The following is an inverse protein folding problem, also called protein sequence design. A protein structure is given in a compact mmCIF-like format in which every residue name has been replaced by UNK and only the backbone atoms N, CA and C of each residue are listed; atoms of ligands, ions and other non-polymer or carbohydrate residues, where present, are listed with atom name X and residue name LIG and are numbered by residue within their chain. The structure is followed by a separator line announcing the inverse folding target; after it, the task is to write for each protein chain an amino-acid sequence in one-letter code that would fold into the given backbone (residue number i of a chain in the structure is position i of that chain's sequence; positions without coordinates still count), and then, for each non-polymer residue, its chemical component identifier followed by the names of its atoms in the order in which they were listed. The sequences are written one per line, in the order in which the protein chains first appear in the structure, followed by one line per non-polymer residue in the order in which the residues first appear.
data_IF_893951052591
#
_entry.id   IF_893951052591
#
_cell.length_a   1.000
_cell.length_b   1.000
_cell.length_c   1.000
_cell.angle_alpha   90.00
_cell.angle_beta   90.00
_cell.angle_gamma   90.00
#
_symmetry.space_group_name_H-M   'P 1'
#
loop_
_entity.id
_entity.type
_entity.pdbx_description
1 polymer ?
#
# COMPACT_ATOMS: atom_id res chain seq x y z
N UNK A 1 31.68 -0.20 -22.37
CA UNK A 1 29.93 -0.30 -21.84
C UNK A 1 30.05 1.42 -22.53
N UNK A 2 29.57 2.44 -23.43
CA UNK A 2 29.04 3.56 -23.65
C UNK A 2 28.08 3.98 -22.45
N UNK A 3 28.19 4.11 -21.26
CA UNK A 3 27.33 4.79 -20.09
C UNK A 3 26.52 6.06 -20.82
N UNK A 4 25.71 6.08 -20.45
CA UNK A 4 24.55 7.04 -21.93
C UNK A 4 23.82 7.90 -20.73
N UNK A 5 23.54 7.52 -19.56
CA UNK A 5 22.65 8.22 -18.21
C UNK A 5 22.77 7.17 -16.94
N UNK A 6 22.67 8.38 -16.06
CA UNK A 6 23.42 8.06 -14.20
C UNK A 6 22.04 7.53 -13.84
N UNK A 7 21.20 8.12 -14.53
CA UNK A 7 19.50 8.28 -13.69
C UNK A 7 19.01 7.22 -14.27
N UNK A 8 19.35 6.76 -15.61
CA UNK A 8 18.49 5.22 -16.50
C UNK A 8 19.50 4.63 -15.59
N UNK A 9 20.58 3.99 -14.66
CA UNK A 9 21.18 3.44 -13.89
C UNK A 9 20.12 3.36 -12.41
N UNK A 10 20.33 4.61 -12.18
CA UNK A 10 19.38 4.15 -10.78
C UNK A 10 17.81 4.05 -10.94
N UNK A 11 17.33 4.23 -11.82
CA UNK A 11 16.30 3.47 -12.24
C UNK A 11 16.23 1.61 -12.66
N UNK A 12 17.01 1.22 -12.93
CA UNK A 12 16.63 -0.31 -13.55
C UNK A 12 17.68 -0.98 -12.96
N UNK A 13 19.54 -0.47 -12.92
CA UNK A 13 20.30 -1.08 -12.34
C UNK A 13 20.10 -1.50 -10.89
N UNK A 14 20.04 -3.20 -10.72
CA UNK A 14 19.70 -3.46 -8.87
C UNK A 14 21.33 -2.79 -8.38
N UNK A 15 22.15 -2.70 -8.78
CA UNK A 15 23.68 -2.51 -7.93
C UNK A 15 23.16 -0.90 -7.24
N UNK A 16 22.56 -0.05 -8.37
CA UNK A 16 22.50 1.20 -7.99
C UNK A 16 21.31 1.53 -6.94
N UNK A 17 20.79 0.82 -6.57
CA UNK A 17 19.54 1.04 -6.00
C UNK A 17 19.78 0.97 -3.95
N UNK A 18 19.59 1.37 -3.35
CA UNK A 18 20.12 1.33 -2.09
C UNK A 18 18.84 0.15 -1.56
N UNK A 19 18.40 0.27 -1.95
CA UNK A 19 17.22 -0.65 -0.96
C UNK A 19 16.61 -2.25 -1.50
N UNK A 20 18.17 -2.59 -2.30
CA UNK A 20 18.27 -3.72 -3.04
C UNK A 20 19.07 -4.48 -2.30
N UNK A 21 19.38 -5.59 -2.09
CA UNK A 21 19.98 -6.85 -1.67
C UNK A 21 21.21 -7.04 -2.35
N UNK A 22 21.49 -6.54 -4.12
CA UNK A 22 22.25 -6.08 -4.55
C UNK A 22 23.00 -5.24 -4.77
N UNK A 23 22.87 -4.09 -3.67
CA UNK A 23 23.62 -2.66 -3.92
C UNK A 23 24.96 -2.57 -3.65
N UNK A 24 25.99 -2.07 -4.48
CA UNK A 24 26.80 -2.08 -4.83
C UNK A 24 27.62 -0.68 -4.55
N UNK A 25 27.70 -0.20 -3.57
CA UNK A 25 29.02 1.38 -3.31
C UNK A 25 30.17 1.28 -4.33
N UNK A 26 31.00 0.18 -4.54
CA UNK A 26 32.18 0.56 -5.13
C UNK A 26 31.88 0.51 -6.20
N UNK A 27 31.05 -0.05 -6.68
CA UNK A 27 31.02 -0.41 -8.53
C UNK A 27 30.18 0.85 -8.78
N UNK A 28 29.27 1.55 -8.02
CA UNK A 28 28.69 3.01 -8.06
C UNK A 28 29.93 3.79 -8.58
N UNK A 29 30.75 4.00 -7.51
CA UNK A 29 32.02 4.68 -7.33
C UNK A 29 32.97 4.82 -8.88
N UNK A 30 33.47 3.98 -9.05
CA UNK A 30 33.67 3.39 -10.43
C UNK A 30 33.44 4.18 -11.47
N UNK A 31 31.56 3.19 -11.80
CA UNK A 31 31.08 4.00 -12.85
C UNK A 31 30.92 5.23 -13.14
N UNK A 32 30.93 6.00 -11.90
CA UNK A 32 30.56 7.59 -11.56
C UNK A 32 31.87 8.33 -12.00
N UNK A 33 33.12 7.45 -11.66
CA UNK A 33 34.42 8.35 -12.04
C UNK A 33 34.59 7.84 -13.73
N UNK A 34 34.68 7.02 -13.94
CA UNK A 34 34.18 6.49 -15.92
C UNK A 34 33.91 7.74 -16.59
N UNK A 35 32.23 7.77 -16.06
CA UNK A 35 31.34 8.78 -16.35
C UNK A 35 31.72 9.67 -16.68
N UNK A 36 32.05 10.78 -15.11
CA UNK A 36 32.80 11.78 -15.09
C UNK A 36 34.18 12.23 -15.81
N UNK A 37 35.05 11.16 -16.51
CA UNK A 37 36.10 11.14 -17.26
C UNK A 37 35.72 11.29 -18.67
N UNK A 38 34.49 10.28 -18.85
CA UNK A 38 34.36 10.87 -20.46
C UNK A 38 33.20 11.60 -20.63
N UNK A 39 32.49 12.32 -19.86
CA UNK A 39 31.97 14.07 -20.25
C UNK A 39 32.88 15.05 -19.94
N UNK A 40 34.08 15.41 -19.43
CA UNK A 40 35.34 16.29 -19.67
C UNK A 40 35.82 15.81 -21.24
N UNK A 41 35.53 14.78 -22.10
CA UNK A 41 36.19 15.06 -23.16
C UNK A 41 34.83 15.55 -24.33
N UNK A 42 33.48 15.34 -24.25
CA UNK A 42 32.77 15.58 -25.14
C UNK A 42 32.11 16.54 -24.60
N UNK A 43 32.59 17.75 -25.33
CA UNK A 43 31.61 19.51 -25.23
C UNK A 43 30.64 19.26 -26.10
N UNK A 44 29.96 18.21 -26.83
CA UNK A 44 28.79 18.65 -27.91
C UNK A 44 27.83 18.85 -27.45
N UNK A 45 26.80 18.41 -26.47
CA UNK A 45 25.36 18.32 -25.94
C UNK A 45 25.06 18.60 -24.59
N UNK A 46 24.46 19.74 -24.76
CA UNK A 46 24.80 20.62 -23.28
C UNK A 46 23.22 20.94 -22.24
N UNK A 47 21.80 20.10 -23.07
CA UNK A 47 21.03 19.87 -22.73
C UNK A 47 20.66 18.58 -21.98
N UNK A 48 20.97 17.45 -22.38
CA UNK A 48 21.03 16.57 -21.34
C UNK A 48 22.05 16.10 -20.04
N UNK A 49 23.18 17.74 -20.14
CA UNK A 49 24.23 17.54 -19.28
C UNK A 49 23.50 17.86 -18.09
N UNK A 50 22.60 18.47 -17.43
CA UNK A 50 22.51 18.80 -15.82
C UNK A 50 21.40 18.58 -15.35
N UNK A 51 20.60 17.28 -16.37
CA UNK A 51 19.57 16.18 -15.62
C UNK A 51 20.54 14.93 -15.36
N UNK A 52 21.64 14.92 -15.70
CA UNK A 52 22.70 13.69 -15.25
C UNK A 52 23.90 14.18 -14.48
N UNK A 53 24.15 15.63 -14.23
CA UNK A 53 24.91 15.90 -12.97
C UNK A 53 24.26 15.48 -12.20
N UNK A 54 22.98 15.91 -11.76
CA UNK A 54 21.62 15.96 -10.50
C UNK A 54 21.74 14.46 -10.30
N UNK A 55 21.60 13.36 -10.98
CA UNK A 55 21.87 12.22 -11.14
C UNK A 55 23.03 11.73 -10.42
N UNK A 56 23.89 12.08 -10.92
CA UNK A 56 25.32 11.96 -10.02
C UNK A 56 25.40 12.37 -9.01
N UNK A 57 24.71 13.73 -8.62
CA UNK A 57 24.40 14.10 -7.35
C UNK A 57 23.90 13.32 -6.54
N UNK A 58 22.81 12.68 -6.67
CA UNK A 58 22.07 11.59 -5.93
C UNK A 58 22.80 10.06 -5.73
N UNK A 59 23.22 9.68 -7.06
CA UNK A 59 24.32 8.40 -6.56
C UNK A 59 25.24 8.33 -5.91
N UNK A 60 26.04 9.52 -5.69
CA UNK A 60 27.23 9.88 -4.67
C UNK A 60 26.13 9.91 -3.25
N UNK A 61 25.03 9.99 -3.09
CA UNK A 61 24.42 10.12 -1.91
C UNK A 61 23.84 8.74 -1.50
N UNK A 62 23.39 7.88 -2.73
CA UNK A 62 22.82 6.80 -2.30
C UNK A 62 23.41 5.70 -1.39
N UNK A 63 24.54 5.52 -0.79
CA UNK A 63 24.89 5.07 0.60
C UNK A 63 24.30 5.28 1.95
N UNK A 64 24.18 6.67 1.82
CA UNK A 64 23.02 7.49 3.44
C UNK A 64 21.78 6.64 2.88
N UNK A 65 21.26 6.25 2.05
CA UNK A 65 19.85 5.52 1.93
C UNK A 65 19.91 4.08 2.14
N UNK A 66 20.87 3.48 2.03
CA UNK A 66 21.01 2.04 2.36
C UNK A 66 21.93 2.06 3.84
N UNK A 67 22.24 2.62 4.03
CA UNK A 67 22.49 2.68 5.89
C UNK A 67 21.13 2.79 6.51
N UNK A 68 20.26 3.50 6.30
CA UNK A 68 19.10 3.00 6.89
C UNK A 68 18.21 2.01 6.41
N UNK A 69 18.38 1.77 5.52
CA UNK A 69 17.62 0.30 4.92
C UNK A 69 18.18 -0.95 5.67
N UNK A 70 19.67 -0.69 6.31
CA UNK A 70 20.37 -1.46 7.16
C UNK A 70 19.80 -1.74 8.00
N UNK A 71 20.05 -0.61 9.13
CA UNK A 71 19.52 0.14 9.95
C UNK A 71 18.30 -1.07 10.60
N UNK A 72 17.41 -0.65 9.62
CA UNK A 72 16.07 -1.18 9.94
C UNK A 72 16.26 -2.87 9.72
N UNK A 73 16.62 -3.08 8.86
CA UNK A 73 16.83 -4.86 8.70
C UNK A 73 17.37 -5.50 10.08
N UNK A 74 18.40 -4.87 10.22
CA UNK A 74 19.41 -5.30 12.06
C UNK A 74 18.51 -5.16 12.61
N UNK A 75 17.70 -4.32 12.78
CA UNK A 75 16.90 -3.82 13.96
C UNK A 75 15.70 -4.76 13.76
N UNK A 76 15.01 -5.23 12.69
CA UNK A 76 14.36 -5.92 12.70
C UNK A 76 14.70 -7.65 12.80
N UNK A 77 15.42 -7.89 12.62
CA UNK A 77 16.27 -9.12 12.75
C UNK A 77 16.56 -9.13 14.54
N UNK A 78 17.00 -8.11 14.81
CA UNK A 78 17.39 -8.58 16.22
C UNK A 78 16.22 -8.55 17.30
N UNK A 79 15.02 -7.62 16.86
CA UNK A 79 13.59 -8.00 17.46
C UNK A 79 13.03 -9.11 17.29
N UNK A 80 13.25 -10.07 16.16
CA UNK A 80 12.58 -11.23 15.82
C UNK A 80 13.96 -12.49 16.58
N UNK A 81 14.77 -11.97 16.63
CA UNK A 81 15.72 -12.56 17.35
C UNK A 81 15.63 -13.02 19.12
N UNK A 82 14.73 -12.29 19.69
CA UNK A 82 14.17 -12.23 20.93
C UNK A 82 13.40 -13.88 21.24
N UNK A 83 13.79 -14.64 22.46
CA UNK A 83 13.35 -15.44 22.80
C UNK A 83 11.50 -15.52 22.84
N UNK A 84 11.10 -16.06 22.21
CA UNK A 84 9.48 -16.74 22.34
C UNK A 84 8.79 -15.69 21.47
N UNK A 85 9.58 -14.82 20.26
CA UNK A 85 8.98 -13.83 19.21
C UNK A 85 9.08 -14.78 18.35
N UNK A 86 7.70 -15.30 17.69
CA UNK A 86 7.63 -16.05 16.61
C UNK A 86 6.76 -15.22 15.10
N UNK A 87 7.36 -15.07 13.86
CA UNK A 87 7.01 -14.27 12.45
C UNK A 87 5.71 -14.16 12.43
N UNK A 88 4.99 -15.47 12.70
CA UNK A 88 3.53 -15.33 12.12
C UNK A 88 2.68 -14.84 13.40
N UNK A 89 2.67 -14.70 14.56
CA UNK A 89 2.51 -13.61 15.80
C UNK A 89 2.58 -12.42 15.67
N UNK A 90 3.97 -12.11 15.22
CA UNK A 90 4.41 -10.49 14.57
C UNK A 90 3.34 -10.07 13.22
N UNK A 91 3.14 -10.90 12.58
CA UNK A 91 2.27 -10.57 11.49
C UNK A 91 0.98 -10.40 11.95
N UNK A 92 0.55 -11.67 12.70
CA UNK A 92 -0.86 -11.39 13.24
C UNK A 92 -1.24 -9.69 13.77
N UNK A 93 0.04 -9.24 14.91
CA UNK A 93 -0.33 -8.41 15.58
C UNK A 93 0.17 -7.17 14.67
N UNK A 94 0.61 -6.83 13.79
CA UNK A 94 0.87 -6.28 12.45
C UNK A 94 -0.48 -5.82 11.83
N UNK A 95 -1.19 -6.33 11.31
CA UNK A 95 -2.61 -6.52 10.86
C UNK A 95 -3.76 -6.42 11.73
N UNK A 96 -3.23 -6.65 12.88
CA UNK A 96 -4.06 -6.27 14.05
C UNK A 96 -4.19 -4.55 14.21
N UNK A 97 -3.21 -4.12 14.24
CA UNK A 97 -2.28 -2.77 14.33
C UNK A 97 -3.22 -1.99 13.02
N UNK A 98 -3.19 -2.42 12.12
CA UNK A 98 -3.68 -1.53 10.50
C UNK A 98 -5.15 -2.18 10.95
N UNK A 99 -5.63 -2.82 11.14
CA UNK A 99 -7.24 -3.10 11.33
C UNK A 99 -7.99 -2.06 12.68
N UNK A 100 -7.07 -1.81 13.06
CA UNK A 100 -7.41 -0.87 15.05
C UNK A 100 -7.55 0.54 14.29
N UNK A 101 -6.58 0.50 13.56
CA UNK A 101 -5.86 2.55 12.97
C UNK A 101 -6.77 2.58 11.68
N UNK A 102 -7.40 1.46 10.70
CA UNK A 102 -8.14 1.59 9.98
C UNK A 102 -9.79 1.69 10.94
N UNK A 103 -10.59 1.48 11.73
CA UNK A 103 -11.07 1.51 12.61
C UNK A 103 -11.00 2.76 13.13
N UNK A 104 -10.28 3.50 13.56
CA UNK A 104 -10.39 4.58 14.62
C UNK A 104 -10.40 5.57 13.33
N UNK A 105 -9.55 5.54 12.18
CA UNK A 105 -9.83 6.51 11.30
C UNK A 105 -11.55 6.68 10.71
N UNK A 106 -11.60 5.42 9.96
CA UNK A 106 -13.88 5.06 10.40
C UNK A 106 -14.47 5.62 10.92
N UNK A 107 -14.22 5.72 12.05
CA UNK A 107 -14.53 6.70 13.48
C UNK A 107 -14.99 7.81 13.59
N UNK A 108 -14.12 8.24 13.28
CA UNK A 108 -13.53 9.25 12.87
C UNK A 108 -14.21 10.51 11.79
N UNK A 109 -13.91 9.45 10.81
CA UNK A 109 -14.73 9.82 9.44
C UNK A 109 -16.42 10.09 9.54
N UNK A 110 -16.76 8.93 10.21
CA UNK A 110 -18.31 8.97 10.96
C UNK A 110 -19.12 10.20 11.66
N UNK A 111 -17.77 10.16 12.16
CA UNK A 111 -18.31 11.23 13.55
C UNK A 111 -18.35 13.09 13.01
N UNK A 112 -17.87 12.80 11.46
CA UNK A 112 -17.71 14.00 10.90
C UNK A 112 -18.90 14.22 9.97
N UNK A 113 -19.09 13.05 9.22
CA UNK A 113 -19.88 12.98 8.31
C UNK A 113 -21.51 13.06 9.02
N UNK A 114 -21.74 12.41 10.51
CA UNK A 114 -22.66 12.73 10.84
C UNK A 114 -23.01 14.45 11.84
N UNK A 115 -21.93 15.13 11.81
CA UNK A 115 -21.74 16.19 12.60
C UNK A 115 -21.93 17.47 11.60
N UNK A 116 -21.58 17.04 10.04
CA UNK A 116 -21.91 17.90 8.76
C UNK A 116 -23.30 17.75 8.05
N UNK A 117 -24.20 18.76 7.71
CA UNK A 117 -24.70 18.72 7.08
C UNK A 117 -24.43 18.65 5.28
N UNK A 118 -23.55 19.17 5.18
CA UNK A 118 -22.74 19.10 3.62
C UNK A 118 -21.47 18.59 4.11
N UNK A 119 -20.95 18.00 3.03
CA UNK A 119 -19.61 17.58 2.91
C UNK A 119 -18.85 17.54 1.90
N UNK A 120 -17.78 18.73 1.83
CA UNK A 120 -16.60 19.14 1.05
C UNK A 120 -15.66 17.93 1.15
N UNK A 121 -15.48 17.70 -0.32
CA UNK A 121 -13.87 16.90 -0.92
C UNK A 121 -12.83 17.20 -0.21
N UNK A 122 -12.70 18.73 -0.01
CA UNK A 122 -11.74 19.82 0.50
C UNK A 122 -11.43 18.91 2.11
N UNK A 123 -12.69 18.93 2.44
CA UNK A 123 -13.09 18.90 4.17
C UNK A 123 -11.99 17.17 4.66
N UNK A 124 -12.86 16.42 3.69
CA UNK A 124 -12.12 15.11 3.83
C UNK A 124 -10.80 15.07 3.62
N UNK A 125 -10.10 15.54 2.37
CA UNK A 125 -8.70 16.25 2.54
C UNK A 125 -7.92 16.16 3.95
N UNK A 126 -8.71 17.20 3.97
CA UNK A 126 -8.02 18.23 5.60
C UNK A 126 -8.37 17.30 6.81
N UNK A 127 -9.40 15.89 6.96
CA UNK A 127 -9.06 15.41 7.95
C UNK A 127 -8.25 14.87 8.55
N UNK A 128 -7.57 15.26 10.25
CA UNK A 128 -6.43 15.22 10.69
C UNK A 128 -7.03 14.14 11.31
N UNK A 129 -5.91 12.77 11.42
CA UNK A 129 -6.24 12.42 13.30
C UNK A 129 -5.41 12.53 13.84
N UNK A 130 -6.25 13.16 15.20
CA UNK A 130 -5.29 13.49 16.29
C UNK A 130 -4.45 12.75 17.35
N UNK A 131 -3.55 12.22 17.30
CA UNK A 131 -2.62 11.29 18.03
C UNK A 131 -1.89 12.33 18.85
N UNK A 132 -1.65 12.42 20.26
CA UNK A 132 -1.85 13.33 21.19
C UNK A 132 -0.10 13.93 20.95
N UNK A 133 0.85 13.85 19.91
CA UNK A 133 1.56 14.32 19.41
C UNK A 133 1.94 14.71 17.78
N UNK A 134 0.96 14.15 17.08
CA UNK A 134 0.87 13.91 15.67
C UNK A 134 -0.21 14.15 14.86
N UNK A 135 -0.23 15.01 14.52
CA UNK A 135 -1.50 15.13 13.46
C UNK A 135 -1.15 14.96 11.94
N UNK A 136 -1.56 13.42 11.20
CA UNK A 136 -1.45 12.77 9.92
C UNK A 136 -2.89 13.22 9.33
N UNK A 137 -2.79 13.30 7.93
CA UNK A 137 -3.69 13.08 7.16
C UNK A 137 -4.42 11.64 7.21
N UNK A 138 -5.85 11.91 7.56
CA UNK A 138 -6.31 10.46 7.35
C UNK A 138 -6.17 9.58 6.29
N UNK A 139 -6.44 10.36 4.94
CA UNK A 139 -5.86 9.99 3.38
C UNK A 139 -4.82 9.06 3.42
N UNK A 140 -4.00 10.08 3.96
CA UNK A 140 -2.12 9.59 3.64
C UNK A 140 -1.91 8.46 4.75
N UNK A 141 -2.98 8.59 5.60
CA UNK A 141 -2.42 7.46 6.72
C UNK A 141 -3.53 6.28 6.85
N UNK A 142 -4.10 6.61 5.71
CA UNK A 142 -4.85 5.06 4.96
C UNK A 142 -4.16 4.64 3.98
N UNK A 143 -3.38 4.74 3.29
CA UNK A 143 -2.68 4.53 1.84
C UNK A 143 -1.10 4.13 2.28
N UNK A 144 -0.66 4.75 3.48
CA UNK A 144 0.62 4.64 4.39
C UNK A 144 0.45 3.02 5.03
N UNK A 145 -0.69 3.11 5.39
CA UNK A 145 -0.88 1.72 6.68
C UNK A 145 -0.43 0.03 5.30
N UNK A 146 -1.21 0.17 4.23
CA UNK A 146 -0.70 -0.86 3.36
C UNK A 146 0.15 -1.08 2.66
N UNK A 147 0.91 -0.07 2.35
CA UNK A 147 2.77 0.32 2.24
C UNK A 147 3.41 -0.75 3.43
N UNK A 148 3.33 -0.26 4.39
CA UNK A 148 4.14 -0.33 5.45
C UNK A 148 3.87 -2.20 5.91
N UNK A 149 2.48 -2.42 5.28
CA UNK A 149 2.31 -3.79 6.00
C UNK A 149 2.79 -4.52 4.50
N UNK A 150 2.78 -4.22 3.26
CA UNK A 150 3.48 -4.73 2.46
C UNK A 150 5.15 -4.64 2.46
N UNK A 151 5.60 -3.62 3.07
CA UNK A 151 7.10 -3.97 3.58
C UNK A 151 7.44 -4.74 4.64
N UNK A 152 6.49 -4.67 5.11
CA UNK A 152 7.10 -5.39 6.61
C UNK A 152 6.84 -7.11 6.20
N UNK A 153 5.76 -7.83 5.58
CA UNK A 153 5.76 -8.56 4.80
C UNK A 153 6.61 -9.17 4.46
N UNK A 154 6.92 -8.54 3.12
CA UNK A 154 8.21 -8.53 2.38
C UNK A 154 9.61 -9.30 3.11
N UNK A 155 9.73 -8.33 4.29
CA UNK A 155 10.83 -8.66 4.97
C UNK A 155 10.74 -9.44 6.04
N UNK A 156 9.57 -9.99 6.27
CA UNK A 156 9.18 -11.23 7.09
C UNK A 156 9.21 -12.15 6.48
N UNK A 157 9.23 -12.18 6.02
CA UNK A 157 9.45 -13.58 4.46
C UNK A 157 10.85 -13.90 4.56
N UNK A 158 11.63 -13.37 4.37
CA UNK A 158 12.96 -14.00 4.73
C UNK A 158 13.24 -14.10 6.24
N UNK A 159 12.65 -14.13 7.43
CA UNK A 159 12.89 -14.87 8.41
C UNK A 159 12.04 -15.92 8.91
N UNK A 160 11.19 -16.30 8.47
CA UNK A 160 10.52 -17.66 7.90
C UNK A 160 10.83 -18.97 8.63
N UNK A 161 12.35 -19.29 8.07
CA UNK A 161 12.79 -20.30 7.96
C UNK A 161 13.91 -20.33 8.94
N UNK A 162 13.46 -19.65 10.01
CA UNK A 162 14.60 -19.70 11.31
C UNK A 162 13.54 -20.28 12.58
N UNK A 163 12.25 -20.78 12.20
CA UNK A 163 11.31 -20.84 13.32
C UNK A 163 10.91 -22.30 13.88
N UNK A 164 12.20 -22.67 14.75
CA UNK A 164 12.30 -23.97 15.55
C UNK A 164 11.82 -22.98 16.98
N UNK A 165 11.11 -22.17 16.73
CA UNK A 165 11.22 -21.12 18.56
C UNK A 165 9.91 -21.77 18.83
N UNK A 166 10.22 -22.23 20.22
CA UNK A 166 8.82 -22.00 20.91
C UNK A 166 7.58 -20.77 21.20
N UNK A 167 6.48 -21.25 20.91
CA UNK A 167 5.15 -20.11 20.88
C UNK A 167 5.01 -19.91 22.44
N UNK A 168 6.42 -19.55 23.16
CA UNK A 168 5.81 -18.92 24.47
C UNK A 168 5.74 -17.79 25.11
N UNK A 169 5.95 -16.72 23.93
CA UNK A 169 6.16 -15.40 24.74
C UNK A 169 4.59 -14.63 24.77
N UNK A 170 4.97 -13.94 25.94
CA UNK A 170 4.11 -12.82 26.75
C UNK A 170 3.09 -11.50 25.45
N UNK A 171 2.24 -11.90 25.34
CA UNK A 171 1.23 -11.16 24.29
C UNK A 171 1.55 -9.64 24.47
N UNK A 172 2.21 -8.93 25.57
CA UNK A 172 2.20 -7.72 25.34
C UNK A 172 3.77 -7.07 25.01
N UNK A 173 4.93 -8.52 25.12
CA UNK A 173 6.14 -8.54 23.92
C UNK A 173 5.88 -8.16 22.46
N UNK A 174 4.90 -9.06 22.25
CA UNK A 174 4.47 -9.24 20.99
C UNK A 174 3.54 -8.27 20.13
N UNK A 175 3.41 -7.34 20.70
CA UNK A 175 2.58 -5.90 21.10
C UNK A 175 3.50 -5.11 20.26
N UNK A 176 4.13 -4.93 21.66
CA UNK A 176 5.14 -3.82 21.68
C UNK A 176 6.06 -4.57 20.34
N UNK A 177 6.48 -5.09 19.96
CA UNK A 177 7.74 -5.66 19.25
C UNK A 177 7.34 -5.10 17.86
N UNK A 178 5.57 -5.78 17.78
CA UNK A 178 4.97 -5.46 16.11
C UNK A 178 4.70 -4.03 16.16
N UNK A 179 4.63 -3.08 16.61
CA UNK A 179 4.22 -1.51 17.10
C UNK A 179 5.83 -0.64 16.82
N UNK A 180 6.72 -1.30 17.31
CA UNK A 180 8.25 -0.93 16.80
C UNK A 180 8.35 -1.17 15.66
N UNK A 181 8.02 -2.02 15.03
CA UNK A 181 8.33 -2.49 13.91
C UNK A 181 7.79 -2.01 12.87
N UNK A 182 6.09 -1.28 13.24
CA UNK A 182 5.56 -0.95 12.27
C UNK A 182 5.68 0.56 12.30
N UNK A 183 6.22 1.02 13.50
CA UNK A 183 7.27 2.75 13.43
C UNK A 183 8.04 2.96 12.95
N UNK A 184 9.01 1.96 13.21
CA UNK A 184 10.17 1.93 11.83
C UNK A 184 10.32 2.01 10.37
N UNK A 185 9.62 0.99 10.22
CA UNK A 185 8.99 0.93 8.94
C UNK A 185 8.53 2.14 8.16
N UNK A 186 7.63 3.46 8.88
CA UNK A 186 7.08 4.39 8.34
C UNK A 186 8.65 4.95 8.14
N UNK A 187 9.79 5.10 8.97
CA UNK A 187 10.87 6.04 8.93
C UNK A 187 11.39 5.30 7.27
N UNK A 188 11.58 4.20 6.97
CA UNK A 188 12.17 3.88 5.45
C UNK A 188 11.24 3.96 4.90
N UNK A 189 9.76 3.81 4.57
CA UNK A 189 9.07 4.50 3.91
C UNK A 189 9.51 5.50 3.20
N UNK A 190 9.80 6.88 4.56
CA UNK A 190 9.61 8.29 4.10
C UNK A 190 10.88 8.33 3.60
N UNK A 191 12.04 7.61 3.77
CA UNK A 191 13.62 7.62 2.82
C UNK A 191 13.50 7.04 1.80
N UNK A 192 12.66 6.24 1.42
CA UNK A 192 12.38 5.24 0.22
C UNK A 192 11.85 6.15 -0.89
N UNK A 193 10.49 6.80 -0.51
CA UNK A 193 9.93 7.94 -0.79
C UNK A 193 10.68 9.31 -1.59
N UNK A 194 11.43 9.60 -0.50
CA UNK A 194 12.44 10.35 -0.68
C UNK A 194 13.35 10.14 -2.13
N UNK A 195 13.95 8.60 -1.63
CA UNK A 195 14.95 8.56 -2.88
C UNK A 195 14.16 8.52 -4.43
N UNK A 196 13.16 7.97 -4.25
CA UNK A 196 12.50 7.42 -5.24
C UNK A 196 11.80 9.00 -5.91
N UNK A 197 11.35 9.92 -5.42
CA UNK A 197 10.93 11.45 -5.94
C UNK A 197 12.12 12.27 -6.35
N UNK A 198 13.47 11.78 -5.76
CA UNK A 198 14.07 12.56 -6.22
C UNK A 198 14.43 11.58 -7.94
N UNK A 199 14.64 10.38 -7.99
CA UNK A 199 15.18 9.78 -9.34
C UNK A 199 13.91 9.93 -10.29
N UNK A 200 13.01 9.69 -9.84
CA UNK A 200 11.18 9.96 -11.15
C UNK A 200 10.97 11.01 -10.86
N UNK A 201 11.07 12.13 -10.64
CA UNK A 201 10.54 13.78 -10.60
C UNK A 201 11.75 14.33 -11.67
N UNK A 202 12.46 13.86 -11.93
CA UNK A 202 13.98 14.52 -11.88
C UNK A 202 14.47 15.71 -11.24
N UNK A 203 14.25 15.28 -9.54
CA UNK A 203 15.37 15.62 -8.46
C UNK A 203 16.60 16.01 -8.59
N UNK A 204 17.04 16.63 -7.32
CA UNK A 204 18.87 16.67 -6.95
C UNK A 204 18.96 16.61 -5.57
N UNK A 205 20.31 16.27 -5.00
CA UNK A 205 20.03 16.48 -3.45
C UNK A 205 21.22 17.35 -3.69
N UNK A 206 21.29 18.40 -2.57
CA UNK A 206 21.96 19.80 -2.56
C UNK A 206 22.55 19.52 -0.55
N UNK A 207 23.78 19.26 -0.71
CA UNK A 207 24.46 18.96 1.20
C UNK A 207 24.38 20.29 0.86
N UNK A 208 24.05 20.91 2.65
CA UNK A 208 24.40 21.70 3.31
C UNK A 208 24.11 22.07 4.51
N UNK A 209 25.19 22.35 5.53
CA UNK A 209 24.88 22.22 6.76
C UNK A 209 25.19 21.42 7.20
N UNK A 210 25.65 19.83 6.98
CA UNK A 210 25.77 18.38 7.09
C UNK A 210 24.27 17.73 7.02
N UNK A 211 23.10 18.52 6.45
CA UNK A 211 22.33 18.15 5.98
C UNK A 211 22.00 17.80 4.50
N UNK A 212 21.73 16.66 4.14
CA UNK A 212 20.95 16.64 2.51
C UNK A 212 19.51 17.36 2.30
N UNK A 213 19.16 18.39 1.53
CA UNK A 213 18.16 19.05 0.76
C UNK A 213 17.68 18.37 -0.21
N UNK A 214 16.50 17.89 -0.16
CA UNK A 214 16.00 17.48 -1.51
C UNK A 214 15.59 18.60 -2.38
N UNK A 215 15.48 18.69 -3.73
CA UNK A 215 15.15 19.94 -4.29
C UNK A 215 14.56 18.97 -5.64
N UNK A 216 13.34 19.81 -5.78
CA UNK A 216 13.40 19.71 -7.19
C UNK A 216 13.78 20.56 -8.15
N UNK A 217 13.85 20.66 -9.71
CA UNK A 217 14.29 21.39 -10.38
C UNK A 217 13.46 22.43 -10.35
N UNK A 218 12.05 22.31 -10.89
CA UNK A 218 10.76 23.66 -10.54
C UNK A 218 10.17 23.25 -9.13
N UNK A 219 10.36 24.80 -7.79
CA UNK A 219 10.48 25.02 -6.85
C UNK A 219 8.61 24.47 -6.91
N UNK A 220 7.81 24.76 -7.46
CA UNK A 220 6.40 24.44 -7.96
C UNK A 220 5.71 23.58 -8.18
N UNK A 221 6.50 22.32 -8.58
CA UNK A 221 6.27 21.31 -9.17
C UNK A 221 4.97 20.53 -8.41
N UNK A 222 5.67 19.95 -7.21
CA UNK A 222 5.05 19.61 -6.64
C UNK A 222 3.55 19.73 -5.93
N UNK A 223 3.24 21.38 -5.57
CA UNK A 223 2.03 22.35 -5.63
C UNK A 223 1.63 21.84 -7.27
N UNK A 224 1.70 21.71 -8.15
CA UNK A 224 1.38 21.77 -9.55
C UNK A 224 0.97 20.24 -9.44
N UNK A 225 1.37 19.30 -9.03
CA UNK A 225 1.44 17.32 -9.36
C UNK A 225 -0.11 17.88 -8.20
N UNK A 226 -0.19 18.16 -7.32
CA UNK A 226 -0.60 17.79 -5.91
C UNK A 226 -2.51 18.62 -6.77
N UNK A 227 -2.61 19.35 -7.09
CA UNK A 227 -3.36 20.25 -7.33
C UNK A 227 -3.69 19.33 -8.66
N UNK A 228 -3.10 19.21 -9.92
CA UNK A 228 -3.14 18.14 -10.58
C UNK A 228 -4.05 17.22 -10.35
N UNK A 229 -3.65 16.41 -9.10
CA UNK A 229 -3.95 15.03 -8.68
C UNK A 229 -5.61 15.28 -8.01
N UNK A 230 -5.36 16.21 -7.53
CA UNK A 230 -6.92 16.90 -6.58
C UNK A 230 -7.90 17.12 -8.01
N UNK A 231 -7.51 17.61 -9.11
CA UNK A 231 -8.69 17.95 -9.62
C UNK A 231 -9.13 16.35 -10.68
N UNK A 232 -8.32 15.97 -11.16
CA UNK A 232 -8.30 14.40 -11.40
C UNK A 232 -8.98 13.34 -10.63
N UNK A 233 -8.88 13.69 -9.01
CA UNK A 233 -9.58 12.86 -8.42
C UNK A 233 -11.19 13.37 -8.22
N UNK A 234 -11.49 14.78 -8.46
CA UNK A 234 -12.30 15.38 -7.78
C UNK A 234 -13.14 14.87 -9.48
N UNK A 235 -12.66 15.07 -10.39
CA UNK A 235 -13.33 14.71 -11.60
C UNK A 235 -13.38 13.10 -11.71
N UNK A 236 -12.73 12.69 -11.33
CA UNK A 236 -13.10 10.74 -11.27
C UNK A 236 -14.01 10.68 -10.51
N UNK A 237 -14.24 10.88 -9.22
CA UNK A 237 -15.41 11.20 -8.40
C UNK A 237 -16.91 11.39 -8.72
N UNK A 238 -16.89 12.72 -9.43
CA UNK A 238 -17.95 12.76 -9.89
C UNK A 238 -18.28 12.25 -11.03
N UNK A 239 -17.61 11.85 -12.02
CA UNK A 239 -17.89 11.33 -13.27
C UNK A 239 -18.24 9.37 -12.16
N UNK A 240 -17.49 8.85 -11.09
CA UNK A 240 -18.09 7.67 -10.77
C UNK A 240 -19.11 7.91 -9.86
N UNK A 241 -19.87 8.99 -9.55
CA UNK A 241 -21.05 9.14 -8.95
C UNK A 241 -21.87 8.58 -9.55
N UNK A 242 -21.48 9.88 -11.16
CA UNK A 242 -22.76 9.70 -12.19
C UNK A 242 -23.33 7.92 -13.10
N UNK A 243 -21.90 7.87 -13.12
CA UNK A 243 -21.73 6.00 -13.09
C UNK A 243 -22.41 4.77 -12.27
N UNK A 244 -22.35 5.21 -11.13
CA UNK A 244 -22.84 4.47 -10.17
C UNK A 244 -23.86 4.73 -9.96
N UNK A 245 -24.88 6.15 -10.32
CA UNK A 245 -26.00 6.27 -10.26
C UNK A 245 -26.98 5.20 -12.07
N UNK A 246 -26.20 5.46 -12.99
CA UNK A 246 -26.50 5.29 -13.70
C UNK A 246 -26.48 3.31 -13.85
N UNK A 247 -25.43 3.02 -13.45
CA UNK A 247 -25.70 1.36 -13.40
C UNK A 247 -26.77 0.85 -12.25
N UNK A 248 -26.99 1.51 -10.82
CA UNK A 248 -27.77 1.31 -10.32
C UNK A 248 -29.41 1.56 -10.47
N UNK A 249 -29.44 2.25 -11.66
CA UNK A 249 -30.87 2.70 -12.44
C UNK A 249 -31.22 1.18 -13.64
N UNK A 250 -30.02 1.80 -14.14
CA UNK A 250 -30.16 0.22 -15.35
C UNK A 250 -28.76 -0.68 -15.13
N UNK A 251 -29.53 -1.62 -13.77
CA UNK A 251 -29.21 -3.09 -14.09
C UNK A 251 -28.72 -4.45 -14.80
N UNK A 252 -29.76 -3.72 -16.45
CA UNK A 252 -29.09 -4.54 -17.57
C UNK A 252 -27.36 -5.15 -17.26
N UNK A 253 -26.91 -4.08 -17.48
CA UNK A 253 -25.21 -4.22 -17.47
C UNK A 253 -25.08 -5.32 -16.44
N UNK A 254 -25.58 -5.20 -15.31
CA UNK A 254 -25.14 -6.28 -14.27
C UNK A 254 -25.72 -7.34 -14.21
N UNK A 255 -26.47 -7.39 -14.77
CA UNK A 255 -27.15 -8.71 -15.24
C UNK A 255 -26.37 -9.64 -16.27
N UNK A 256 -25.90 -8.97 -17.49
CA UNK A 256 -25.06 -9.40 -17.99
C UNK A 256 -23.81 -10.24 -17.32
N UNK A 257 -23.00 -9.23 -16.89
CA UNK A 257 -22.34 -9.66 -15.98
C UNK A 257 -22.73 -11.07 -14.83
N UNK A 258 -23.69 -11.24 -14.01
CA UNK A 258 -24.42 -12.27 -13.63
C UNK A 258 -24.40 -13.82 -14.09
N UNK A 259 -25.30 -13.75 -15.64
CA UNK A 259 -25.52 -14.47 -16.42
C UNK A 259 -24.15 -15.62 -16.96
N UNK A 260 -23.35 -15.07 -16.71
CA UNK A 260 -22.19 -15.71 -17.30
C UNK A 260 -21.44 -16.84 -16.02
N UNK A 261 -21.94 -16.71 -14.72
CA UNK A 261 -22.15 -17.46 -14.15
C UNK A 261 -22.95 -17.87 -13.43
N UNK A 262 -23.01 -19.32 -13.23
CA UNK A 262 -23.62 -20.13 -11.91
C UNK A 262 -23.73 -19.31 -10.41
N UNK A 263 -24.16 -18.40 -10.07
CA UNK A 263 -23.89 -17.36 -8.87
C UNK A 263 -24.28 -18.16 -8.05
N UNK A 264 -23.37 -18.40 -6.89
CA UNK A 264 -23.60 -19.07 -5.52
C UNK A 264 -23.11 -18.19 -4.40
N UNK A 265 -24.20 -17.98 -3.32
CA UNK A 265 -24.44 -16.85 -2.56
C UNK A 265 -24.28 -17.79 -1.28
N UNK A 266 -23.26 -17.00 -0.41
CA UNK A 266 -23.41 -17.33 1.56
C UNK A 266 -24.73 -17.29 1.59
N UNK A 267 -24.99 -18.19 2.19
CA UNK A 267 -26.87 -18.43 3.03
C UNK A 267 -26.90 -17.88 4.11
N UNK A 268 -25.85 -18.19 5.25
CA UNK A 268 -25.56 -18.89 6.24
C UNK A 268 -24.00 -18.24 6.89
N UNK A 269 -23.90 -17.33 7.51
CA UNK A 269 -22.18 -17.54 8.48
C UNK A 269 -22.54 -17.97 10.09
N UNK A 270 -21.89 -19.03 10.25
CA UNK A 270 -21.58 -18.81 12.27
C UNK A 270 -20.24 -18.99 13.06
N UNK A 271 -20.16 -18.21 13.53
CA UNK A 271 -18.77 -18.01 14.19
C UNK A 271 -19.00 -18.86 15.68
N UNK A 272 -18.10 -20.07 15.75
CA UNK A 272 -17.50 -20.52 17.04
C UNK A 272 -17.29 -19.56 18.45
N UNK A 273 -17.36 -20.07 19.48
CA UNK A 273 -16.59 -20.06 20.63
C UNK A 273 -14.62 -19.79 20.64
N UNK A 274 -14.30 -20.01 19.57
CA UNK A 274 -12.89 -19.88 18.91
C UNK A 274 -12.80 -19.20 17.96
N UNK A 275 -13.44 -18.31 17.03
CA UNK A 275 -13.33 -17.70 16.24
C UNK A 275 -13.29 -17.84 14.72
N UNK A 276 -13.52 -19.15 15.02
CA UNK A 276 -13.87 -20.15 13.62
C UNK A 276 -15.25 -19.79 12.85
N UNK A 277 -15.22 -19.16 11.26
CA UNK A 277 -16.40 -19.17 11.00
C UNK A 277 -16.40 -20.33 10.07
N UNK A 278 -18.63 -20.74 10.10
CA UNK A 278 -18.43 -21.70 9.04
C UNK A 278 -20.13 -21.01 8.61
N UNK A 279 -19.78 -21.33 7.24
CA UNK A 279 -20.57 -20.94 6.25
C UNK A 279 -21.54 -21.82 5.68
N UNK A 280 -22.16 -21.96 4.95
CA UNK A 280 -23.55 -22.74 4.27
C UNK A 280 -23.58 -21.44 2.78
N UNK A 281 -23.83 -22.25 1.45
CA UNK A 281 -24.01 -21.75 -0.34
C UNK A 281 -24.89 -22.30 -0.33
N UNK A 282 -25.50 -21.34 -1.18
CA UNK A 282 -27.02 -21.70 -1.62
C UNK A 282 -26.99 -21.36 -3.30
N UNK A 283 -27.87 -22.10 -4.09
CA UNK A 283 -27.86 -21.79 -5.67
C UNK A 283 -29.06 -21.11 -5.93
N UNK A 284 -28.85 -20.45 -6.78
CA UNK A 284 -29.66 -19.13 -7.05
C UNK A 284 -30.41 -18.21 -6.56
N UNK A 285 -30.76 -16.86 -7.23
CA UNK A 285 -31.02 -16.60 -8.52
C UNK A 285 -30.79 -15.29 -8.57
N UNK A 286 -31.28 -14.54 -9.88
CA UNK A 286 -30.84 -13.63 -10.52
C UNK A 286 -30.68 -12.05 -9.66
N UNK A 287 -30.78 -12.61 -8.39
CA UNK A 287 -30.91 -11.17 -7.76
C UNK A 287 -29.69 -11.45 -6.76
N UNK A 288 -28.62 -12.13 -6.96
CA UNK A 288 -27.29 -12.12 -5.99
C UNK A 288 -26.69 -10.37 -6.56
N UNK A 289 -27.39 -9.64 -5.44
CA UNK A 289 -27.49 -8.20 -5.55
C UNK A 289 -26.24 -7.57 -5.89
N UNK A 290 -26.82 -6.55 -6.83
CA UNK A 290 -26.02 -5.38 -7.16
C UNK A 290 -25.47 -5.05 -5.80
N UNK A 291 -24.32 -5.64 -5.68
CA UNK A 291 -23.43 -5.22 -4.25
C UNK A 291 -22.75 -3.94 -4.89
N UNK A 292 -22.89 -2.93 -3.60
CA UNK A 292 -23.10 -2.11 -3.75
C UNK A 292 -21.70 -1.50 -4.36
N UNK A 293 -20.78 -2.44 -3.47
CA UNK A 293 -19.00 -2.81 -3.74
C UNK A 293 -18.94 -3.04 -5.30
N UNK A 294 -19.85 -3.97 -6.10
CA UNK A 294 -19.16 -4.17 -7.44
C UNK A 294 -19.21 -3.40 -8.01
N UNK A 295 -20.72 -2.34 -7.92
CA UNK A 295 -20.89 -1.21 -8.89
C UNK A 295 -20.09 -0.01 -8.12
N UNK A 296 -19.38 0.34 -7.31
CA UNK A 296 -19.22 0.84 -7.18
C UNK A 296 -17.82 1.13 -7.49
N UNK A 297 -17.05 -0.31 -7.23
CA UNK A 297 -15.65 -0.52 -7.91
C UNK A 297 -15.69 -0.32 -9.47
N UNK A 298 -16.62 -0.82 -9.78
CA UNK A 298 -16.13 -0.81 -11.60
C UNK A 298 -16.82 0.37 -11.85
N UNK A 299 -17.85 1.44 -11.39
CA UNK A 299 -17.71 2.89 -11.27
C UNK A 299 -16.61 3.81 -11.29
N UNK A 300 -15.39 3.13 -10.40
CA UNK A 300 -14.20 4.01 -10.43
C UNK A 300 -13.23 3.55 -11.87
N UNK A 301 -12.73 2.45 -11.70
CA UNK A 301 -12.33 1.79 -13.06
C UNK A 301 -13.10 2.36 -14.02
N UNK A 302 -13.64 2.92 -14.64
CA UNK A 302 -14.22 3.48 -15.44
C UNK A 302 -14.11 4.74 -15.71
N UNK A 303 -14.41 5.54 -14.12
CA UNK A 303 -13.65 6.73 -14.13
C UNK A 303 -12.17 7.10 -14.31
N UNK A 304 -11.81 6.05 -13.57
CA UNK A 304 -9.51 6.20 -13.76
C UNK A 304 -9.55 5.31 -15.04
N UNK A 305 -10.02 4.49 -15.68
CA UNK A 305 -9.20 3.20 -16.21
C UNK A 305 -10.18 3.03 -17.02
N UNK A 306 -10.65 4.10 -18.44
CA UNK A 306 -11.72 3.56 -19.05
C UNK A 306 -11.27 2.59 -20.65
N UNK A 307 -10.24 2.44 -20.52
CA UNK A 307 -9.66 1.73 -21.57
C UNK A 307 -9.50 0.33 -21.11
N UNK A 308 -9.32 -0.10 -19.63
CA UNK A 308 -8.74 -1.13 -19.05
C UNK A 308 -9.92 -2.84 -18.81
N UNK A 309 -11.48 -2.35 -19.09
CA UNK A 309 -12.30 -3.26 -18.63
C UNK A 309 -12.55 -4.25 -19.54
N UNK A 310 -11.98 -4.75 -20.49
CA UNK A 310 -12.18 -5.62 -21.17
C UNK A 310 -10.92 -6.34 -21.77
N UNK A 311 -9.53 -5.96 -21.36
CA UNK A 311 -8.42 -6.42 -21.32
C UNK A 311 -8.21 -7.88 -20.97
N UNK A 312 -7.71 -9.11 -21.50
CA UNK A 312 -7.37 -10.09 -20.97
C UNK A 312 -5.69 -10.26 -20.38
N UNK A 313 -5.57 -10.51 -19.04
CA UNK A 313 -4.79 -10.69 -18.29
C UNK A 313 -4.12 -11.88 -18.02
N UNK A 314 -3.41 -12.11 -19.36
CA UNK A 314 -2.72 -13.29 -20.00
C UNK A 314 -1.69 -13.93 -19.09
N UNK A 315 -1.47 -13.05 -17.89
CA UNK A 315 -0.79 -13.86 -16.54
C UNK A 315 -1.50 -14.51 -15.69
N UNK A 316 -2.79 -14.32 -15.39
CA UNK A 316 -4.19 -14.81 -14.80
C UNK A 316 -5.01 -15.38 -15.46
N UNK A 317 -4.48 -15.96 -16.23
CA UNK A 317 -5.54 -17.14 -16.43
C UNK A 317 -6.97 -16.92 -17.73
N UNK A 318 -6.24 -15.44 -18.67
CA UNK A 318 -7.36 -14.67 -19.29
C UNK A 318 -8.67 -14.06 -18.50
N UNK A 319 -8.01 -14.25 -16.95
CA UNK A 319 -9.35 -13.21 -15.82
C UNK A 319 -9.08 -11.58 -16.72
N UNK A 320 -9.79 -10.83 -16.58
CA UNK A 320 -10.03 -9.37 -16.87
C UNK A 320 -10.56 -8.73 -15.51
N UNK A 321 -10.20 -7.38 -15.58
CA UNK A 321 -10.32 -6.63 -14.79
C UNK A 321 -11.70 -6.85 -13.96
N UNK A 322 -12.57 -6.69 -14.89
CA UNK A 322 -14.00 -6.93 -14.73
C UNK A 322 -14.58 -8.43 -13.41
N UNK A 323 -13.81 -9.29 -14.09
CA UNK A 323 -13.12 -10.31 -13.49
C UNK A 323 -13.06 -10.50 -12.01
N UNK A 324 -11.85 -9.57 -11.73
CA UNK A 324 -11.27 -9.39 -10.57
C UNK A 324 -11.92 -8.73 -9.60
N UNK A 325 -12.72 -8.00 -10.06
CA UNK A 325 -13.58 -7.25 -9.06
C UNK A 325 -15.06 -7.20 -9.15
N UNK A 326 -15.62 -8.64 -9.49
CA UNK A 326 -16.18 -9.71 -9.20
C UNK A 326 -15.97 -10.57 -7.45
N UNK A 327 -14.72 -10.97 -8.24
CA UNK A 327 -13.94 -11.79 -7.25
C UNK A 327 -13.47 -10.68 -5.64
N UNK A 328 -12.91 -9.63 -5.84
CA UNK A 328 -13.51 -9.06 -4.85
C UNK A 328 -14.55 -8.15 -4.40
N UNK A 329 -15.46 -8.06 -4.73
CA UNK A 329 -16.78 -7.75 -3.96
C UNK A 329 -17.31 -8.87 -2.98
N UNK A 330 -17.12 -10.34 -3.97
CA UNK A 330 -17.38 -11.70 -3.50
C UNK A 330 -16.60 -11.97 -2.33
N UNK A 331 -15.79 -11.29 -1.85
CA UNK A 331 -14.29 -12.00 -0.58
C UNK A 331 -15.31 -10.56 0.25
N UNK A 332 -14.78 -9.25 -0.03
CA UNK A 332 -15.61 -8.13 0.98
C UNK A 332 -17.41 -8.51 1.22
N UNK A 333 -18.02 -8.92 0.47
CA UNK A 333 -19.18 -9.10 0.55
C UNK A 333 -19.33 -10.13 2.09
N UNK A 334 -18.14 -11.36 1.63
CA UNK A 334 -17.94 -12.57 2.84
C UNK A 334 -17.07 -11.95 3.67
N UNK A 335 -17.03 -10.76 4.25
CA UNK A 335 -16.14 -10.00 5.46
C UNK A 335 -17.24 -9.57 5.99
N UNK A 336 -17.81 -8.63 5.27
CA UNK A 336 -19.06 -7.64 5.71
C UNK A 336 -20.33 -8.76 6.82
N UNK A 337 -20.40 -9.76 5.93
CA UNK A 337 -21.17 -10.75 6.46
C UNK A 337 -20.64 -11.48 7.39
N UNK A 338 -19.34 -11.86 7.92
CA UNK A 338 -18.36 -12.26 9.49
C UNK A 338 -18.80 -10.97 10.28
N UNK A 339 -18.11 -10.05 9.46
CA UNK A 339 -18.28 -8.60 10.58
C UNK A 339 -19.78 -8.25 10.86
N UNK A 340 -20.67 -8.84 11.08
CA UNK A 340 -22.43 -9.05 11.12
C UNK A 340 -22.62 -10.09 12.08
N UNK A 341 -21.86 -10.88 12.43
CA UNK A 341 -22.01 -12.00 13.34
C UNK A 341 -21.32 -12.11 14.42
N UNK A 342 -20.04 -11.30 14.29
CA UNK A 342 -19.09 -11.28 15.28
C UNK A 342 -19.82 -10.42 16.63
N UNK A 343 -19.78 -10.35 17.75
CA UNK A 343 -20.08 -9.89 18.53
C UNK A 343 -19.60 -8.75 18.98
N UNK A 344 -21.00 -7.63 19.66
CA UNK A 344 -20.14 -6.16 19.98
C UNK A 344 -19.09 -5.74 20.58
N UNK A 345 -17.97 -5.73 20.31
CA UNK A 345 -17.08 -5.73 21.14
C UNK A 345 -16.98 -4.21 21.40
N UNK A 346 -17.98 -4.40 23.00
CA UNK A 346 -17.92 -3.05 23.19
C UNK A 346 -16.78 -2.68 24.25
N UNK A 347 -15.54 -3.33 24.50
CA UNK A 347 -14.58 -3.18 25.50
C UNK A 347 -13.37 -3.97 24.97
N UNK A 348 -12.68 -3.45 23.34
CA UNK A 348 -11.34 -4.16 22.61
C UNK A 348 -10.14 -3.41 23.31
N UNK A 349 -9.89 -4.15 24.68
CA UNK A 349 -8.77 -4.26 25.34
C UNK A 349 -7.55 -4.75 24.92
N UNK A 350 -7.92 -6.14 23.98
CA UNK A 350 -6.91 -6.82 23.49
C UNK A 350 -6.97 -6.84 21.62
N UNK A 351 -6.06 -6.57 21.44
CA UNK A 351 -5.57 -6.34 19.91
C UNK A 351 -5.72 -7.42 19.15
N UNK A 352 -5.96 -8.77 19.54
CA UNK A 352 -6.38 -9.99 19.53
C UNK A 352 -7.91 -10.06 18.85
N UNK A 353 -8.65 -9.22 19.46
CA UNK A 353 -10.23 -8.85 19.48
C UNK A 353 -10.70 -8.73 17.98
N UNK A 354 -9.39 -8.35 16.98
CA UNK A 354 -8.97 -7.73 15.66
C UNK A 354 -9.20 -9.19 14.59
N UNK A 355 -9.05 -9.86 14.91
CA UNK A 355 -8.40 -11.14 14.70
C UNK A 355 -9.69 -11.99 14.08
N UNK A 356 -9.55 -11.96 12.71
CA UNK A 356 -10.86 -12.77 12.63
C UNK A 356 -9.97 -14.20 11.63
N UNK A 357 -10.57 -15.46 11.76
CA UNK A 357 -9.81 -16.83 11.17
C UNK A 357 -10.94 -17.47 10.26
N UNK A 358 -10.87 -17.29 8.85
CA UNK A 358 -11.73 -18.26 7.91
C UNK A 358 -10.96 -19.65 8.44
N UNK A 359 -11.94 -20.76 8.21
CA UNK A 359 -11.40 -22.25 7.95
C UNK A 359 -12.17 -22.90 6.70
N UNK A 360 -11.35 -23.11 5.55
CA UNK A 360 -11.74 -23.60 4.62
C UNK A 360 -11.85 -25.03 4.53
N UNK A 361 -13.32 -24.97 4.71
CA UNK A 361 -13.52 -26.99 5.29
C UNK A 361 -13.73 -27.49 3.48
N UNK A 362 -12.91 -27.92 3.26
CA UNK A 362 -11.89 -28.88 1.85
C UNK A 362 -12.89 -30.35 2.09
N UNK A 363 -13.89 -30.05 1.67
CA UNK A 363 -14.52 -31.58 1.36
C UNK A 363 -13.87 -32.37 0.71
N UNK A 364 -13.14 -33.25 0.43
CA UNK A 364 -12.64 -33.92 0.34
C UNK A 364 -13.45 -35.32 -0.11
#
# INVERSE_FOLDING_TARGET
MKITSIRKLLFNEKSFNPFSDNYNPEQIQLILKEYLKSEKEDTSQIKDKESDIDAVRIAVQTPVFNYYYKELYEYMKKTLSEPGINVINVIQYLIAIVNHDTKMIEMSINKMIQSTNQLRLEEMAMLKIDEKNFKSNAVNSYELQTDLLNLLLNYLKYFHKEDSRHNNAVPARIHEASSKMYRASNLLYVVKDAFDRMVWENGTIIEKNEELYLRYIEPDSQILLQLGMFRVQRNALAYSITIYQHLKENPIYLRFLSETRKGKNISNIRINSRGYIRYSVQNEGPNALLQSELVQGLAFIAAFYPHFTRKELEKLGKLTVDDLMVLHSELVHLTEKVKDCLPEVNDATDIKDYMVRIRTCLKT
#
